data_IF_169448310640
#
_entry.id   IF_169448310640
#
_cell.length_a   1.000
_cell.length_b   1.000
_cell.length_c   1.000
_cell.angle_alpha   90.00
_cell.angle_beta   90.00
_cell.angle_gamma   90.00
#
_symmetry.space_group_name_H-M   'P 1'
#
loop_
_entity.id
_entity.type
_entity.pdbx_description
1 polymer ?
#
# COMPACT_ATOMS: atom_id res chain seq x y z
N UNK A 1 -7.35 -3.00 18.93
CA UNK A 1 -6.34 -4.15 18.36
C UNK A 1 -6.17 -4.87 19.29
N UNK A 2 -5.15 -5.88 18.88
CA UNK A 2 -4.66 -7.05 19.65
C UNK A 2 -3.10 -6.41 19.75
N UNK A 3 -2.57 -6.39 20.93
CA UNK A 3 -1.38 -6.22 21.49
C UNK A 3 -0.46 -7.01 20.45
N UNK A 4 0.93 -7.19 20.26
CA UNK A 4 1.67 -7.84 19.33
C UNK A 4 1.46 -9.47 20.26
N UNK A 5 1.73 -9.24 21.84
CA UNK A 5 1.82 -10.92 22.45
C UNK A 5 0.32 -11.77 22.10
N UNK A 6 -0.59 -11.07 21.88
CA UNK A 6 -1.80 -11.28 21.92
C UNK A 6 -2.25 -12.54 20.51
N UNK A 7 -1.33 -11.04 19.77
CA UNK A 7 -1.57 -12.02 18.05
C UNK A 7 -0.58 -13.09 17.96
N UNK A 8 0.64 -13.12 19.04
CA UNK A 8 1.45 -14.87 18.46
C UNK A 8 0.71 -15.32 19.25
N UNK A 9 -0.02 -15.20 20.12
CA UNK A 9 -0.85 -16.65 20.83
C UNK A 9 -1.88 -17.54 20.17
N UNK A 10 -2.84 -16.30 19.30
CA UNK A 10 -3.68 -16.80 19.25
C UNK A 10 -3.26 -17.45 17.05
N UNK A 11 -2.35 -17.28 16.85
CA UNK A 11 -1.71 -17.15 15.35
C UNK A 11 -2.22 -18.37 14.82
N UNK A 12 -1.79 -19.24 15.76
CA UNK A 12 -1.41 -20.57 14.91
C UNK A 12 -2.89 -21.66 15.05
N UNK A 13 -3.92 -21.33 16.04
CA UNK A 13 -4.75 -22.12 16.52
C UNK A 13 -5.69 -21.39 15.24
N UNK A 14 -6.27 -19.62 14.96
CA UNK A 14 -6.93 -19.14 14.89
C UNK A 14 -6.99 -18.76 13.63
N UNK A 15 -5.53 -18.00 13.27
CA UNK A 15 -5.33 -17.22 12.05
C UNK A 15 -4.78 -18.24 10.47
N UNK A 16 -3.64 -19.55 11.68
CA UNK A 16 -2.91 -19.91 10.00
C UNK A 16 -4.34 -21.22 9.19
N UNK A 17 -5.11 -21.46 10.12
CA UNK A 17 -6.69 -22.07 8.95
C UNK A 17 -6.96 -21.49 7.86
N UNK A 18 -7.12 -20.26 8.31
CA UNK A 18 -8.01 -19.32 7.41
C UNK A 18 -6.39 -18.59 6.00
N UNK A 19 -5.07 -18.93 6.61
CA UNK A 19 -4.29 -18.67 5.85
C UNK A 19 -3.69 -19.92 4.58
N UNK A 20 -4.03 -20.85 5.13
CA UNK A 20 -3.71 -22.26 4.35
C UNK A 20 -5.50 -22.67 3.31
N UNK A 21 -6.49 -21.98 4.24
CA UNK A 21 -7.73 -22.32 3.14
C UNK A 21 -7.44 -21.04 2.10
N UNK A 22 -7.11 -19.93 2.60
CA UNK A 22 -6.98 -18.87 1.42
C UNK A 22 -5.91 -19.65 0.40
N UNK A 23 -4.79 -19.34 0.64
CA UNK A 23 -3.33 -20.46 -0.18
C UNK A 23 -4.23 -21.62 -0.77
N UNK A 24 -5.04 -22.55 -0.46
CA UNK A 24 -5.97 -23.36 -0.87
C UNK A 24 -6.72 -22.72 -2.55
N UNK A 25 -7.74 -22.02 -2.38
CA UNK A 25 -7.98 -21.46 -3.18
C UNK A 25 -7.78 -20.96 -4.27
N UNK A 26 -6.38 -20.19 -3.51
CA UNK A 26 -5.27 -19.81 -4.94
C UNK A 26 -4.79 -20.93 -5.75
N UNK A 27 -4.03 -22.00 -4.75
CA UNK A 27 -3.71 -23.33 -5.71
C UNK A 27 -4.81 -23.86 -6.82
N UNK A 28 -5.98 -23.78 -6.33
CA UNK A 28 -6.78 -24.19 -7.21
C UNK A 28 -7.52 -23.70 -8.31
N UNK A 29 -6.37 -22.03 -8.19
CA UNK A 29 -6.80 -21.36 -9.55
C UNK A 29 -5.64 -20.97 -10.33
N UNK A 30 -4.50 -21.14 -9.90
CA UNK A 30 -3.73 -21.07 -10.42
C UNK A 30 -2.40 -22.44 -10.51
N UNK A 31 -1.66 -22.07 -11.68
CA UNK A 31 -0.62 -23.27 -11.63
C UNK A 31 0.39 -23.20 -10.96
N UNK A 32 0.83 -21.77 -10.63
CA UNK A 32 2.06 -21.41 -9.75
C UNK A 32 1.83 -20.42 -8.89
N UNK A 33 2.35 -20.81 -7.10
CA UNK A 33 1.23 -19.76 -6.43
C UNK A 33 2.72 -19.30 -5.89
N UNK A 34 3.48 -18.31 -5.64
CA UNK A 34 4.41 -17.84 -5.34
C UNK A 34 3.98 -17.28 -3.43
N UNK A 35 4.57 -17.52 -2.66
CA UNK A 35 4.79 -17.17 -1.30
C UNK A 35 6.19 -16.69 -0.66
N UNK A 36 5.81 -15.30 -0.44
CA UNK A 36 6.76 -14.27 0.09
C UNK A 36 6.44 -14.39 1.63
N UNK A 37 7.86 -14.67 3.05
CA UNK A 37 7.60 -14.89 3.80
C UNK A 37 7.79 -13.40 4.65
N UNK A 38 7.89 -12.93 5.71
CA UNK A 38 8.11 -11.82 6.28
C UNK A 38 9.24 -12.27 7.44
N UNK A 39 10.28 -11.37 7.61
CA UNK A 39 11.22 -11.28 8.85
C UNK A 39 12.02 -12.74 8.24
N UNK A 40 13.04 -13.36 9.25
CA UNK A 40 13.82 -14.20 9.11
C UNK A 40 13.02 -15.59 9.82
N UNK A 41 13.49 -16.68 8.93
CA UNK A 41 12.97 -18.14 9.36
C UNK A 41 13.77 -18.61 10.38
N UNK A 42 14.74 -17.69 10.69
CA UNK A 42 16.36 -18.11 11.64
C UNK A 42 15.43 -17.33 13.33
N UNK A 43 14.42 -16.65 13.65
CA UNK A 43 13.85 -16.26 14.56
C UNK A 43 13.63 -17.51 15.42
N UNK A 44 13.86 -18.14 15.77
CA UNK A 44 14.26 -19.29 17.02
C UNK A 44 13.00 -18.88 17.78
N UNK A 45 12.94 -17.83 18.73
CA UNK A 45 12.30 -17.26 19.73
C UNK A 45 10.56 -17.12 19.02
N UNK A 46 10.59 -16.64 18.13
CA UNK A 46 9.13 -16.22 17.19
C UNK A 46 8.83 -17.88 16.52
N UNK A 47 9.42 -19.01 16.46
CA UNK A 47 8.97 -20.10 15.95
C UNK A 47 7.77 -20.76 15.68
N UNK A 48 7.45 -20.72 17.23
CA UNK A 48 5.76 -21.26 17.39
C UNK A 48 5.10 -21.00 17.25
N UNK A 49 5.01 -19.40 17.32
CA UNK A 49 3.83 -18.42 15.91
C UNK A 49 4.10 -18.30 15.57
N UNK A 50 4.99 -17.95 14.58
CA UNK A 50 5.53 -18.06 13.09
C UNK A 50 4.55 -18.84 12.32
N UNK A 51 3.43 -18.51 11.49
CA UNK A 51 2.80 -18.55 10.33
C UNK A 51 3.17 -18.67 8.88
N UNK A 52 4.20 -17.14 8.62
CA UNK A 52 4.45 -16.57 7.87
C UNK A 52 5.60 -17.87 6.78
N UNK A 53 6.51 -18.10 7.39
CA UNK A 53 7.72 -18.90 6.58
C UNK A 53 7.71 -20.08 6.90
N UNK A 54 8.47 -21.23 7.27
CA UNK A 54 8.61 -22.27 7.22
C UNK A 54 7.06 -23.23 7.82
N UNK A 55 6.18 -22.75 8.39
CA UNK A 55 5.16 -24.16 8.49
C UNK A 55 4.30 -23.61 7.49
N UNK A 56 4.53 -22.17 7.09
CA UNK A 56 3.33 -21.68 5.41
C UNK A 56 4.19 -22.73 4.19
N UNK A 57 5.30 -22.70 4.38
CA UNK A 57 6.15 -23.27 3.31
C UNK A 57 5.79 -25.06 3.33
N UNK A 58 5.55 -25.52 4.67
CA UNK A 58 5.67 -26.86 4.76
C UNK A 58 4.24 -27.30 4.91
N UNK A 59 3.15 -26.63 4.92
CA UNK A 59 1.47 -26.56 4.27
C UNK A 59 1.41 -26.40 3.01
N UNK A 60 1.91 -25.64 2.32
CA UNK A 60 1.99 -25.46 0.51
C UNK A 60 2.66 -26.67 0.22
N UNK A 61 3.55 -27.21 0.94
CA UNK A 61 4.76 -27.95 0.49
C UNK A 61 5.77 -27.55 -0.35
N UNK A 62 6.16 -26.38 -0.44
CA UNK A 62 6.98 -25.39 -1.11
C UNK A 62 8.05 -25.93 -1.18
N UNK A 63 8.85 -25.71 -2.84
CA UNK A 63 10.34 -25.71 -2.97
C UNK A 63 10.59 -24.10 -2.34
N UNK A 64 11.49 -23.60 -1.58
CA UNK A 64 12.32 -22.54 -0.80
C UNK A 64 13.20 -22.23 -1.65
N UNK A 65 13.82 -20.44 -1.78
CA UNK A 65 14.84 -20.26 -2.20
C UNK A 65 14.96 -19.43 -0.54
N UNK A 66 16.33 -19.31 -0.13
CA UNK A 66 16.56 -18.43 0.98
C UNK A 66 17.27 -17.20 0.10
N UNK A 67 17.24 -16.31 0.16
CA UNK A 67 17.34 -15.03 0.00
C UNK A 67 18.04 -14.08 0.82
N UNK A 68 19.63 -13.95 0.19
CA UNK A 68 20.40 -12.90 1.47
C UNK A 68 20.58 -11.76 0.84
N UNK A 69 20.49 -10.62 1.60
CA UNK A 69 20.47 -9.31 1.83
C UNK A 69 22.43 -9.24 1.87
N UNK A 70 22.95 -8.58 0.85
CA UNK A 70 23.86 -8.09 1.00
C UNK A 70 24.38 -6.81 1.61
N UNK A 71 23.23 -5.93 1.05
CA UNK A 71 23.81 -4.81 1.62
C UNK A 71 23.99 -3.92 2.90
N UNK A 72 23.66 -5.24 3.97
CA UNK A 72 23.22 -4.65 5.27
C UNK A 72 25.02 -5.61 5.46
N UNK A 73 25.80 -5.90 4.91
CA UNK A 73 26.86 -7.04 5.60
C UNK A 73 26.69 -8.47 6.20
N UNK A 74 27.51 -9.06 6.21
CA UNK A 74 27.20 -10.45 7.01
C UNK A 74 26.43 -11.45 5.78
N UNK A 75 26.50 -11.51 5.12
CA UNK A 75 25.15 -12.37 4.20
C UNK A 75 25.78 -13.88 4.69
N UNK A 76 27.23 -14.00 4.10
CA UNK A 76 27.44 -16.16 4.29
C UNK A 76 27.18 -16.13 5.90
N UNK A 77 27.74 -15.01 6.66
CA UNK A 77 26.80 -15.48 7.88
C UNK A 77 25.86 -15.86 8.20
N UNK A 78 24.50 -14.77 7.77
CA UNK A 78 23.49 -14.94 7.85
C UNK A 78 22.36 -16.33 6.68
N UNK A 79 23.24 -16.72 5.38
CA UNK A 79 23.01 -18.00 5.03
C UNK A 79 23.10 -19.03 5.84
N UNK A 80 24.33 -18.75 6.50
CA UNK A 80 24.96 -20.01 7.28
C UNK A 80 23.91 -20.54 8.54
N UNK A 81 23.86 -19.55 9.25
CA UNK A 81 23.16 -19.25 10.56
C UNK A 81 21.70 -19.53 10.22
N UNK A 82 21.02 -19.08 9.17
CA UNK A 82 19.53 -19.43 8.94
C UNK A 82 19.81 -20.99 9.09
N UNK A 83 20.22 -21.38 8.30
CA UNK A 83 20.24 -23.16 7.77
C UNK A 83 20.38 -23.71 9.21
N UNK A 84 21.63 -23.50 9.70
CA UNK A 84 22.34 -24.32 10.66
C UNK A 84 20.60 -24.28 12.25
N UNK A 85 20.22 -23.05 12.12
CA UNK A 85 18.73 -22.51 13.19
C UNK A 85 17.57 -23.93 12.47
N UNK A 86 17.03 -23.89 11.29
CA UNK A 86 16.31 -24.71 10.53
C UNK A 86 16.63 -26.64 10.77
N UNK A 87 14.96 -26.99 11.37
CA UNK A 87 14.72 -28.14 11.53
C UNK A 87 15.51 -28.93 10.15
N UNK A 88 15.64 -30.31 10.52
CA UNK A 88 15.76 -30.52 9.30
C UNK A 88 14.61 -31.54 8.13
N UNK A 89 13.46 -31.51 8.56
CA UNK A 89 12.28 -31.20 7.39
C UNK A 89 12.48 -29.86 6.52
N UNK A 90 12.46 -28.65 7.69
CA UNK A 90 12.19 -27.31 6.95
C UNK A 90 13.82 -27.19 5.95
N UNK A 91 14.42 -27.53 6.49
CA UNK A 91 16.05 -27.30 5.60
C UNK A 91 15.77 -28.13 4.27
N UNK A 92 15.26 -29.23 4.41
CA UNK A 92 14.93 -30.11 3.06
C UNK A 92 14.00 -29.41 2.08
N UNK A 93 13.67 -28.63 2.57
CA UNK A 93 12.55 -27.45 1.67
C UNK A 93 13.23 -26.66 1.01
N UNK A 94 14.46 -25.98 1.29
CA UNK A 94 15.60 -25.46 1.01
C UNK A 94 15.97 -26.32 -0.52
N UNK A 95 15.78 -25.46 -1.59
CA UNK A 95 16.45 -25.88 -3.10
C UNK A 95 18.06 -24.87 -3.17
N UNK A 96 18.02 -23.97 -3.10
CA UNK A 96 19.10 -22.86 -3.22
C UNK A 96 19.01 -21.96 -2.47
N UNK A 97 20.17 -20.65 -2.41
CA UNK A 97 20.30 -19.85 -2.04
C UNK A 97 20.79 -18.51 -3.24
N UNK A 98 19.76 -17.37 -3.25
CA UNK A 98 20.36 -16.37 -3.72
C UNK A 98 20.69 -15.35 -2.66
N UNK A 99 21.84 -14.28 -3.57
CA UNK A 99 22.22 -13.27 -2.90
C UNK A 99 21.68 -11.97 -3.92
N UNK A 100 20.96 -11.27 -2.75
CA UNK A 100 20.43 -9.52 -3.44
C UNK A 100 20.95 -8.60 -2.92
N UNK A 101 20.80 -7.48 -3.69
CA UNK A 101 21.47 -5.97 -4.12
C UNK A 101 22.78 -6.08 -4.02
N UNK A 102 23.10 -6.94 -5.13
CA UNK A 102 24.55 -6.59 -4.78
C UNK A 102 25.69 -5.61 -5.50
N UNK A 103 26.69 -4.93 -5.21
CA UNK A 103 27.10 -4.08 -5.21
C UNK A 103 28.22 -4.12 -5.31
N UNK A 104 29.40 -4.43 -6.92
CA UNK A 104 30.52 -3.87 -7.33
C UNK A 104 31.13 -4.80 -8.13
N UNK A 105 32.14 -5.48 -7.98
CA UNK A 105 32.80 -6.72 -8.83
C UNK A 105 31.99 -8.20 -8.54
N UNK A 106 31.55 -8.95 -9.21
CA UNK A 106 31.55 -9.99 -9.18
C UNK A 106 32.68 -11.21 -9.10
N UNK A 107 33.82 -10.86 -9.77
CA UNK A 107 34.86 -11.97 -9.34
C UNK A 107 35.50 -11.75 -7.84
N UNK A 108 34.83 -10.91 -7.63
CA UNK A 108 35.24 -11.08 -5.67
C UNK A 108 34.43 -11.64 -4.57
N UNK A 109 32.87 -11.84 -5.38
CA UNK A 109 32.24 -12.49 -4.20
C UNK A 109 31.77 -14.27 -4.75
N UNK A 110 32.84 -14.23 -6.29
CA UNK A 110 32.24 -15.74 -6.98
C UNK A 110 33.16 -16.74 -5.62
N UNK A 111 34.78 -16.84 -5.27
CA UNK A 111 35.09 -17.79 -4.33
C UNK A 111 34.82 -17.91 -3.01
N UNK A 112 33.74 -16.89 -2.36
CA UNK A 112 33.26 -17.12 -1.36
C UNK A 112 31.69 -17.94 -1.80
N UNK A 113 30.82 -17.58 -3.00
CA UNK A 113 29.91 -18.21 -3.37
C UNK A 113 30.01 -19.50 -2.99
N UNK A 114 30.84 -20.09 -4.00
CA UNK A 114 31.99 -21.51 -4.13
C UNK A 114 32.06 -21.99 -2.80
N UNK A 115 32.57 -21.55 -2.39
CA UNK A 115 32.53 -21.56 -0.52
C UNK A 115 31.24 -22.29 0.23
N UNK A 116 30.35 -21.22 0.26
CA UNK A 116 29.09 -21.31 0.70
C UNK A 116 28.43 -22.33 0.19
N UNK A 117 28.31 -23.02 -0.86
CA UNK A 117 27.70 -24.03 -1.81
C UNK A 117 27.92 -25.20 -1.47
N UNK A 118 29.28 -25.65 -1.19
CA UNK A 118 30.13 -26.66 -0.20
C UNK A 118 29.58 -26.58 1.13
N UNK A 119 29.26 -25.53 2.08
CA UNK A 119 29.18 -25.49 3.40
C UNK A 119 27.95 -25.73 3.65
N UNK A 120 27.03 -25.68 2.78
CA UNK A 120 25.41 -25.62 2.79
C UNK A 120 24.78 -26.94 1.93
N UNK A 121 25.68 -27.39 0.95
CA UNK A 121 25.36 -28.70 0.49
C UNK A 121 23.80 -28.19 -0.01
N UNK A 122 23.74 -26.44 -1.07
CA UNK A 122 23.18 -25.81 -1.92
C UNK A 122 23.90 -25.21 -2.73
N UNK A 123 22.88 -25.74 -4.10
CA UNK A 123 23.42 -24.45 -5.24
C UNK A 123 23.12 -23.05 -4.93
N UNK A 124 23.94 -22.39 -5.21
CA UNK A 124 23.64 -20.79 -5.44
C UNK A 124 22.93 -20.70 -6.89
N UNK A 125 21.62 -19.81 -6.47
CA UNK A 125 20.47 -19.74 -7.85
C UNK A 125 21.02 -18.37 -8.61
N UNK A 126 21.77 -17.86 -7.88
CA UNK A 126 22.11 -16.66 -8.63
C UNK A 126 22.91 -15.46 -7.53
N UNK A 127 23.24 -14.08 -8.12
CA UNK A 127 23.63 -13.19 -7.61
C UNK A 127 22.78 -11.99 -8.06
N UNK A 128 21.61 -11.17 -7.66
CA UNK A 128 20.84 -10.44 -8.52
C UNK A 128 21.62 -8.90 -8.16
N UNK A 129 22.23 -8.21 -8.61
CA UNK A 129 22.69 -6.45 -8.67
C UNK A 129 21.94 -5.68 -8.36
N UNK A 130 22.01 -4.94 -7.31
CA UNK A 130 21.52 -3.81 -7.55
C UNK A 130 21.47 -2.90 -8.72
N UNK A 131 19.50 -2.28 -8.72
CA UNK A 131 18.93 -2.12 -9.65
C UNK A 131 18.51 -0.80 -9.63
N UNK A 132 19.06 0.32 -10.35
CA UNK A 132 18.55 1.82 -9.76
C UNK A 132 17.57 2.17 -10.59
N UNK A 133 17.21 3.19 -9.77
CA UNK A 133 16.01 4.31 -10.55
C UNK A 133 14.50 2.97 -10.84
N UNK A 134 14.41 2.12 -10.08
CA UNK A 134 13.60 1.07 -10.74
C UNK A 134 11.98 1.54 -10.85
N UNK A 135 11.99 2.70 -9.62
CA UNK A 135 10.75 3.49 -9.60
C UNK A 135 9.38 2.85 -8.86
N UNK A 136 9.82 1.54 -8.16
CA UNK A 136 9.08 0.57 -7.76
C UNK A 136 8.15 1.47 -6.52
N UNK A 137 7.02 1.34 -6.12
CA UNK A 137 6.21 2.04 -4.81
C UNK A 137 6.86 0.77 -3.65
N UNK A 138 7.46 1.88 -2.53
CA UNK A 138 7.41 1.29 -1.45
C UNK A 138 6.20 0.65 -0.58
N UNK A 139 6.60 -0.45 0.45
CA UNK A 139 5.60 -0.78 0.87
C UNK A 139 5.41 -0.38 2.19
N UNK A 140 6.51 0.17 2.87
CA UNK A 140 6.39 0.31 4.38
C UNK A 140 6.72 1.86 4.38
N UNK A 141 5.89 1.93 5.16
CA UNK A 141 6.36 3.87 5.98
C UNK A 141 7.97 4.23 5.92
N UNK A 142 8.90 3.50 6.11
CA UNK A 142 10.40 3.75 5.86
C UNK A 142 10.53 4.36 4.66
N UNK A 143 9.88 4.17 3.83
CA UNK A 143 9.51 5.65 2.45
C UNK A 143 9.56 7.15 3.22
N UNK A 144 8.88 7.21 4.35
CA UNK A 144 8.79 8.66 5.13
C UNK A 144 10.39 9.03 5.28
N UNK A 145 11.24 8.06 5.72
CA UNK A 145 12.60 8.77 6.01
C UNK A 145 13.04 8.91 4.58
N UNK A 146 13.28 8.56 4.07
CA UNK A 146 13.75 8.97 2.20
C UNK A 146 13.09 9.67 1.50
N UNK A 147 11.30 10.28 1.89
CA UNK A 147 10.34 10.97 1.08
C UNK A 147 10.69 12.68 1.16
N UNK A 148 10.39 12.80 -0.06
CA UNK A 148 10.96 14.54 -0.65
C UNK A 148 10.21 15.42 0.31
N UNK A 149 11.25 15.81 2.07
CA UNK A 149 10.10 16.69 2.75
C UNK A 149 10.41 17.66 1.99
N UNK A 150 9.39 18.93 2.52
CA UNK A 150 9.31 20.11 1.80
C UNK A 150 10.65 20.84 3.20
N UNK A 151 12.15 20.69 2.90
CA UNK A 151 12.59 21.45 3.17
C UNK A 151 12.19 23.40 3.48
N UNK A 152 12.58 24.05 4.30
CA UNK A 152 12.81 24.97 5.09
C UNK A 152 13.17 25.67 3.63
N UNK A 153 12.34 26.50 2.75
CA UNK A 153 12.47 27.14 1.51
C UNK A 153 12.36 26.00 0.45
N UNK A 154 12.02 24.47 0.15
CA UNK A 154 12.12 23.86 -1.00
C UNK A 154 11.57 24.36 -2.39
N UNK A 155 10.31 24.81 -1.48
CA UNK A 155 9.79 25.56 -2.83
C UNK A 155 10.07 27.41 -3.00
N UNK A 156 11.14 27.16 -3.69
CA UNK A 156 11.67 28.12 -3.85
C UNK A 156 11.04 29.42 -4.86
N UNK A 157 10.81 30.74 -4.57
CA UNK A 157 10.55 31.41 -5.61
C UNK A 157 9.23 31.44 -5.77
N UNK A 158 8.51 32.63 -5.90
CA UNK A 158 7.61 32.82 -6.31
C UNK A 158 7.50 32.57 -7.96
N UNK A 159 7.20 31.44 -8.28
CA UNK A 159 7.42 31.10 -9.93
C UNK A 159 6.12 31.34 -10.39
N UNK A 160 5.86 32.88 -10.55
CA UNK A 160 4.57 33.66 -11.07
C UNK A 160 3.94 32.77 -12.55
N UNK A 161 5.00 31.76 -13.00
CA UNK A 161 4.94 31.10 -14.33
C UNK A 161 3.65 29.94 -13.90
N UNK A 162 2.59 30.55 -14.99
CA UNK A 162 1.61 29.13 -15.05
C UNK A 162 1.88 28.08 -15.47
N UNK A 163 2.90 27.69 -16.18
CA UNK A 163 3.50 26.46 -16.05
C UNK A 163 4.43 25.44 -15.66
N UNK A 164 4.76 26.27 -14.11
CA UNK A 164 5.23 25.62 -13.22
C UNK A 164 3.95 24.20 -12.98
N UNK A 165 5.02 23.26 -11.97
CA UNK A 165 4.25 22.25 -11.47
C UNK A 165 2.95 22.68 -10.48
N UNK A 166 2.28 21.77 -10.23
CA UNK A 166 1.14 22.28 -9.20
C UNK A 166 1.64 21.12 -7.57
N UNK A 167 1.89 22.32 -6.83
CA UNK A 167 2.21 22.02 -4.94
C UNK A 167 1.17 21.34 -4.23
N UNK A 168 1.50 19.67 -3.99
CA UNK A 168 0.63 19.08 -3.28
C UNK A 168 1.53 18.73 -2.35
N UNK A 169 1.17 19.30 -1.08
CA UNK A 169 1.32 18.94 0.51
C UNK A 169 0.70 18.02 1.11
N UNK A 170 1.36 17.02 1.34
CA UNK A 170 1.00 15.79 2.04
C UNK A 170 1.31 15.94 3.53
N UNK A 171 0.49 16.00 4.67
CA UNK A 171 0.56 16.41 5.52
C UNK A 171 1.24 14.67 6.31
N UNK A 172 2.15 15.37 7.20
CA UNK A 172 3.24 14.53 7.24
C UNK A 172 2.72 13.59 8.92
N UNK A 173 1.02 13.40 9.04
CA UNK A 173 0.70 12.42 10.19
C UNK A 173 1.07 11.62 10.49
N UNK A 174 1.03 11.63 12.40
CA UNK A 174 1.73 10.26 12.90
C UNK A 174 1.15 8.84 12.41
N UNK A 175 2.16 8.20 12.02
CA UNK A 175 1.64 7.02 11.80
C UNK A 175 0.44 7.09 10.45
N UNK A 176 1.61 7.47 9.37
CA UNK A 176 0.93 7.94 8.45
C UNK A 176 0.74 6.41 7.37
N UNK A 177 -0.84 6.35 6.83
CA UNK A 177 -0.98 4.84 6.41
C UNK A 177 -0.90 5.03 4.81
N UNK A 178 -0.88 3.97 4.42
CA UNK A 178 -1.10 4.09 2.29
C UNK A 178 -0.06 4.82 1.96
N UNK A 179 1.12 5.14 2.33
CA UNK A 179 2.42 5.94 1.65
C UNK A 179 1.83 6.30 0.10
N UNK A 180 1.97 4.87 -0.20
CA UNK A 180 1.72 4.35 -1.98
C UNK A 180 0.47 5.60 -2.68
N UNK A 181 -0.56 5.37 -1.84
CA UNK A 181 -1.63 6.85 -2.46
C UNK A 181 -1.63 7.78 -3.25
N UNK A 182 0.14 8.15 -2.57
CA UNK A 182 0.89 9.35 -3.04
C UNK A 182 1.46 9.37 -4.43
N UNK A 183 2.15 8.01 -4.55
CA UNK A 183 3.07 7.54 -5.78
C UNK A 183 2.64 7.78 -7.26
N UNK A 184 1.35 8.29 -7.81
CA UNK A 184 1.08 7.91 -8.66
C UNK A 184 0.70 9.70 -8.94
N UNK A 185 0.54 10.54 -8.01
CA UNK A 185 1.02 11.96 -8.00
C UNK A 185 1.88 12.63 -7.96
N UNK A 186 3.03 11.91 -7.43
CA UNK A 186 4.80 12.20 -6.97
C UNK A 186 5.08 11.62 -8.37
N UNK A 187 4.73 11.25 -9.36
CA UNK A 187 5.21 10.14 -10.16
C UNK A 187 4.36 11.38 -11.60
N UNK A 188 3.83 11.93 -11.49
CA UNK A 188 3.03 12.98 -12.60
C UNK A 188 4.37 14.18 -12.84
N UNK A 189 4.74 14.47 -14.21
CA UNK A 189 5.70 15.23 -14.43
C UNK A 189 5.17 16.82 -13.94
N UNK A 190 4.07 17.32 -13.86
CA UNK A 190 3.38 18.47 -13.89
C UNK A 190 2.94 18.63 -12.04
N UNK A 191 3.48 17.48 -10.93
CA UNK A 191 3.03 17.77 -9.94
C UNK A 191 4.20 17.82 -9.28
N UNK A 192 4.68 18.67 -8.17
CA UNK A 192 5.46 18.82 -6.60
C UNK A 192 5.05 18.37 -6.24
N UNK A 193 5.00 17.12 -5.49
CA UNK A 193 5.03 16.49 -4.21
C UNK A 193 5.76 16.88 -3.20
N UNK A 194 4.93 17.13 -1.83
CA UNK A 194 6.15 17.01 -0.53
C UNK A 194 5.45 16.90 0.44
N UNK A 195 5.80 16.46 1.29
CA UNK A 195 5.50 16.09 2.97
C UNK A 195 5.52 17.08 3.88
N UNK A 196 4.60 18.05 4.72
CA UNK A 196 4.62 18.82 5.27
C UNK A 196 4.69 18.46 6.34
N UNK A 197 5.83 18.99 6.97
CA UNK A 197 5.95 18.61 8.70
C UNK A 197 5.33 20.11 9.73
N UNK A 198 5.64 21.34 9.06
CA UNK A 198 5.53 22.47 9.99
C UNK A 198 4.05 23.35 9.37
N UNK A 199 3.27 23.75 9.73
CA UNK A 199 2.38 25.00 9.36
C UNK A 199 2.61 26.01 8.80
N UNK A 200 4.22 26.42 7.82
CA UNK A 200 4.47 27.21 7.20
C UNK A 200 4.99 26.51 5.98
N UNK A 201 4.62 25.39 5.88
CA UNK A 201 4.98 24.35 5.13
C UNK A 201 4.09 24.58 3.89
N UNK A 202 2.58 24.73 4.55
CA UNK A 202 1.32 25.03 3.64
C UNK A 202 1.66 26.43 3.08
N UNK A 203 2.56 27.37 3.22
CA UNK A 203 1.86 28.59 2.90
C UNK A 203 1.66 28.55 1.15
N UNK A 204 2.70 28.09 0.60
CA UNK A 204 2.93 27.88 -0.25
C UNK A 204 2.25 26.51 -1.76
N UNK A 205 1.88 25.63 -1.08
CA UNK A 205 0.91 24.52 -1.25
C UNK A 205 -0.27 25.40 -2.37
N UNK A 206 -0.47 24.57 -3.28
CA UNK A 206 -2.16 24.65 -3.96
C UNK A 206 -3.06 24.21 -3.71
N UNK A 207 -2.68 22.67 -2.97
CA UNK A 207 -3.52 21.80 -2.84
C UNK A 207 -2.97 20.87 -1.26
N UNK A 208 -3.47 20.63 -0.68
CA UNK A 208 -3.41 20.09 1.04
C UNK A 208 -4.35 18.99 0.98
N UNK A 209 -3.30 17.97 1.60
CA UNK A 209 -3.77 16.37 1.43
C UNK A 209 -3.50 15.86 3.11
N UNK A 210 -4.76 15.55 3.43
CA UNK A 210 -4.69 14.90 4.99
C UNK A 210 -4.58 13.33 4.67
N UNK A 211 -3.72 12.73 4.73
CA UNK A 211 -3.65 11.39 4.40
C UNK A 211 -4.27 10.09 5.18
N UNK A 212 -4.17 8.92 5.34
CA UNK A 212 -4.59 7.99 6.33
C UNK A 212 -3.99 7.67 6.90
N UNK A 213 -4.46 7.43 8.31
CA UNK A 213 -3.32 7.10 9.72
C UNK A 213 -3.75 5.94 10.66
N UNK A 214 -2.91 5.32 11.00
CA UNK A 214 -3.57 4.31 11.86
C UNK A 214 -3.86 3.90 13.33
N UNK A 215 -3.64 5.72 13.53
CA UNK A 215 -4.54 6.28 14.70
C UNK A 215 -4.91 7.65 14.22
N UNK A 216 -5.85 8.09 14.26
CA UNK A 216 -7.50 9.13 13.92
C UNK A 216 -6.95 10.06 15.29
N UNK A 217 -7.38 9.35 16.28
CA UNK A 217 -7.37 9.99 17.73
C UNK A 217 -6.20 10.77 17.94
N UNK A 218 -4.70 10.00 17.77
CA UNK A 218 -3.18 10.61 18.12
C UNK A 218 -2.79 11.79 16.81
N UNK A 219 -3.68 11.43 15.44
CA UNK A 219 -3.48 12.79 14.82
C UNK A 219 -4.06 14.27 15.15
N UNK A 220 -5.08 13.95 15.69
CA UNK A 220 -5.75 15.15 15.69
C UNK A 220 -5.34 15.61 17.03
N UNK A 221 -4.51 14.93 18.23
CA UNK A 221 -3.85 15.59 19.29
C UNK A 221 -2.65 16.07 18.70
N UNK A 222 -1.93 15.79 17.44
CA UNK A 222 -0.43 16.33 17.18
C UNK A 222 -0.89 17.61 16.10
N UNK A 223 -2.37 17.42 15.17
CA UNK A 223 -2.94 18.67 14.55
C UNK A 223 -2.94 19.78 15.65
N UNK A 224 -3.38 19.45 17.38
CA UNK A 224 -3.43 20.81 18.09
C UNK A 224 -2.19 21.36 17.97
N UNK A 225 -1.29 21.31 17.86
CA UNK A 225 0.32 22.00 17.28
C UNK A 225 0.53 23.07 16.63
N UNK A 226 -0.36 23.65 16.12
CA UNK A 226 -0.61 24.36 14.93
C UNK A 226 -0.95 24.63 13.55
N UNK A 227 -0.62 22.94 13.14
CA UNK A 227 -0.99 22.77 11.92
C UNK A 227 -2.21 22.23 11.64
N UNK A 228 -3.29 22.08 12.52
CA UNK A 228 -4.61 21.85 12.33
C UNK A 228 -5.52 23.56 11.88
N UNK A 229 -4.50 24.13 12.41
CA UNK A 229 -5.28 26.03 12.09
C UNK A 229 -4.50 26.53 10.98
N UNK A 230 -3.69 25.67 10.42
CA UNK A 230 -3.09 25.75 9.20
C UNK A 230 -3.92 25.43 8.28
N UNK A 231 -4.15 23.87 8.48
CA UNK A 231 -4.85 23.51 7.38
C UNK A 231 -6.49 24.18 7.18
N UNK A 232 -6.98 24.38 8.45
CA UNK A 232 -8.20 25.72 8.54
C UNK A 232 -8.37 26.57 7.68
N UNK A 233 -7.44 27.47 8.13
CA UNK A 233 -6.75 28.80 7.70
C UNK A 233 -6.47 28.17 5.57
N UNK A 234 -6.28 27.36 5.19
CA UNK A 234 -5.57 27.19 3.67
C UNK A 234 -6.84 26.64 3.57
N UNK A 235 -7.96 25.92 3.73
CA UNK A 235 -9.36 25.26 3.19
C UNK A 235 -9.93 26.21 3.00
N UNK A 236 -10.40 27.96 3.70
CA UNK A 236 -11.10 28.73 3.28
C UNK A 236 -10.99 29.68 1.93
N UNK A 237 -9.59 29.01 1.04
CA UNK A 237 -9.37 29.68 -0.19
C UNK A 237 -8.85 28.63 -1.12
N UNK A 238 -8.10 27.48 -0.75
CA UNK A 238 -7.84 26.48 -1.29
C UNK A 238 -8.13 24.69 -0.76
N UNK A 239 -7.51 23.87 -2.33
CA UNK A 239 -8.47 22.39 -1.81
C UNK A 239 -7.69 21.75 -0.92
N UNK A 240 -8.62 21.14 -0.21
CA UNK A 240 -8.08 20.06 1.45
C UNK A 240 -8.51 19.07 0.65
N UNK A 241 -7.96 18.02 1.02
CA UNK A 241 -8.58 16.35 0.54
C UNK A 241 -8.51 15.61 1.87
N UNK A 242 -9.04 14.65 2.15
CA UNK A 242 -9.08 13.99 3.29
C UNK A 242 -9.12 12.12 2.98
N UNK A 243 -8.06 11.05 2.91
CA UNK A 243 -8.15 10.18 2.56
C UNK A 243 -8.58 9.38 4.02
N UNK A 244 -9.41 8.21 4.19
CA UNK A 244 -9.49 7.42 4.90
C UNK A 244 -9.36 8.90 6.66
N UNK A 245 -8.41 8.17 7.35
CA UNK A 245 -8.13 8.80 8.47
C UNK A 245 -8.13 10.77 7.96
N UNK A 246 -7.57 10.80 7.18
CA UNK A 246 -7.96 12.35 6.72
C UNK A 246 -8.95 12.63 6.84
N UNK A 247 -10.36 12.03 5.93
CA UNK A 247 -11.64 12.28 5.88
C UNK A 247 -12.16 12.14 7.21
N UNK A 248 -11.70 11.42 8.09
CA UNK A 248 -12.63 11.48 9.64
C UNK A 248 -12.00 12.70 10.11
N UNK A 249 -10.90 13.24 10.10
CA UNK A 249 -10.32 14.47 10.55
C UNK A 249 -10.96 15.83 10.14
N UNK A 250 -11.55 15.56 8.78
CA UNK A 250 -11.93 16.79 8.55
C UNK A 250 -13.32 17.01 8.83
N UNK A 251 -13.97 15.81 9.42
CA UNK A 251 -15.00 15.91 10.11
C UNK A 251 -15.44 17.11 11.14
N UNK A 252 -16.32 16.79 12.00
CA UNK A 252 -16.72 17.49 13.50
C UNK A 252 -16.18 16.60 14.74
N UNK A 253 -15.91 15.56 14.77
CA UNK A 253 -15.95 14.50 15.58
C UNK A 253 -15.57 13.28 14.88
N UNK A 254 -14.55 13.00 16.31
CA UNK A 254 -13.60 11.41 15.77
C UNK A 254 -14.48 10.59 17.45
N UNK A 255 -15.29 9.69 17.45
CA UNK A 255 -15.77 9.19 18.69
C UNK A 255 -15.21 7.64 18.66
N UNK A 256 -14.55 7.17 19.73
CA UNK A 256 -14.04 5.80 19.97
C UNK A 256 -14.69 5.22 20.83
N UNK A 257 -15.87 4.69 21.41
CA UNK A 257 -16.31 4.36 22.16
C UNK A 257 -16.44 2.91 22.58
N UNK A 258 -15.41 2.74 21.66
CA UNK A 258 -15.01 1.32 22.23
C UNK A 258 -13.19 0.73 22.14
N UNK A 259 -12.54 1.92 21.86
CA UNK A 259 -11.34 1.75 22.48
C UNK A 259 -10.59 1.00 21.14
N UNK A 260 -10.49 1.04 20.35
CA UNK A 260 -10.36 0.49 18.66
C UNK A 260 -8.90 1.28 18.59
N UNK A 261 -8.58 2.57 19.22
CA UNK A 261 -7.35 2.91 18.78
C UNK A 261 -7.25 3.62 20.33
N UNK A 262 -7.22 4.79 20.82
CA UNK A 262 -7.09 4.81 22.55
C UNK A 262 -8.21 5.71 23.02
N UNK A 263 -9.74 5.26 22.63
CA UNK A 263 -10.66 5.66 23.40
C UNK A 263 -11.02 6.84 23.80
N UNK A 264 -11.86 7.36 23.84
CA UNK A 264 -12.86 8.96 23.83
C UNK A 264 -13.33 9.34 22.69
N UNK A 265 -13.09 10.39 22.74
CA UNK A 265 -13.75 11.46 21.40
C UNK A 265 -12.94 12.93 21.42
N UNK A 266 -12.48 13.20 20.24
CA UNK A 266 -11.80 14.33 19.74
C UNK A 266 -12.79 15.48 18.79
N UNK A 267 -12.64 16.57 18.41
CA UNK A 267 -12.92 17.31 17.74
C UNK A 267 -12.05 17.45 16.36
N UNK A 268 -12.66 17.06 15.82
CA UNK A 268 -12.19 17.23 14.20
C UNK A 268 -11.74 18.69 13.63
N UNK A 269 -11.14 19.16 12.60
CA UNK A 269 -11.20 20.09 11.89
C UNK A 269 -12.04 21.31 11.54
N UNK A 270 -13.74 20.51 11.51
CA UNK A 270 -15.13 21.09 11.24
C UNK A 270 -15.26 21.49 10.35
N UNK A 271 -14.28 21.20 9.19
CA UNK A 271 -14.03 21.26 7.52
C UNK A 271 -15.43 20.92 6.51
N UNK A 272 -15.91 19.83 7.40
CA UNK A 272 -17.19 19.05 6.92
C UNK A 272 -18.13 18.46 7.77
N UNK A 273 -19.19 18.95 7.56
CA UNK A 273 -20.61 18.53 8.47
C UNK A 273 -20.41 16.94 8.76
N UNK A 274 -19.58 16.15 8.85
CA UNK A 274 -19.73 14.86 8.95
C UNK A 274 -19.35 14.50 10.57
N UNK A 275 -19.94 12.93 11.17
CA UNK A 275 -19.33 12.78 12.44
C UNK A 275 -18.76 11.31 12.07
N UNK A 276 -17.41 10.64 12.48
CA UNK A 276 -17.15 9.36 12.54
C UNK A 276 -17.44 8.82 13.81
N UNK A 277 -17.55 7.50 13.76
CA UNK A 277 -17.57 6.80 14.99
C UNK A 277 -16.76 5.29 14.75
N UNK A 278 -15.74 5.46 15.81
CA UNK A 278 -14.73 3.95 15.20
C UNK A 278 -15.65 2.61 15.63
N UNK A 279 -15.14 1.71 15.33
CA UNK A 279 -16.37 0.59 15.32
C UNK A 279 -15.31 -0.85 15.71
N UNK A 280 -15.34 -1.90 15.89
CA UNK A 280 -14.28 -3.09 15.91
C UNK A 280 -14.60 -3.92 14.51
N UNK A 281 -15.36 -3.55 13.95
CA UNK A 281 -15.63 -3.98 12.43
C UNK A 281 -14.72 -3.34 11.88
N UNK A 282 -13.48 -3.77 10.93
CA UNK A 282 -12.96 -3.60 10.00
C UNK A 282 -13.47 -4.05 8.76
N UNK A 283 -13.30 -2.65 7.53
CA UNK A 283 -13.53 -2.73 6.45
C UNK A 283 -12.41 -3.43 5.58
N UNK A 284 -12.19 -4.01 4.87
CA UNK A 284 -10.58 -4.30 3.88
C UNK A 284 -11.81 -5.08 2.56
N UNK A 285 -11.75 -4.11 1.43
CA UNK A 285 -12.12 -4.24 0.42
C UNK A 285 -12.01 -4.08 -0.81
N UNK A 286 -11.43 -4.45 -1.86
CA UNK A 286 -11.38 -3.72 -3.01
C UNK A 286 -12.72 -3.50 -3.88
N UNK A 287 -12.77 -1.88 -4.61
CA UNK A 287 -14.04 -1.46 -4.79
C UNK A 287 -13.43 -0.80 -5.69
N UNK A 288 -15.00 -0.71 -6.83
CA UNK A 288 -14.60 0.00 -7.99
C UNK A 288 -15.64 1.45 -7.62
N UNK A 289 -15.05 2.82 -8.05
CA UNK A 289 -15.47 4.20 -7.46
C UNK A 289 -15.89 4.73 -8.90
N UNK A 290 -17.23 5.28 -8.59
CA UNK A 290 -17.94 6.24 -9.55
C UNK A 290 -17.88 7.92 -8.77
N UNK A 291 -16.71 8.39 -9.13
CA UNK A 291 -17.26 9.81 -8.38
C UNK A 291 -18.39 10.43 -9.36
N UNK A 292 -19.40 11.23 -8.50
CA UNK A 292 -20.52 11.80 -8.95
C UNK A 292 -20.10 13.12 -9.27
N UNK A 293 -20.88 13.99 -10.06
CA UNK A 293 -21.06 15.08 -10.55
C UNK A 293 -20.83 16.60 -9.36
N UNK A 294 -20.04 16.41 -9.12
CA UNK A 294 -19.47 18.18 -8.48
C UNK A 294 -19.08 19.13 -8.85
N UNK A 295 -19.21 20.09 -8.43
CA UNK A 295 -18.05 20.71 -8.90
C UNK A 295 -16.44 20.66 -8.13
N UNK A 296 -15.69 20.13 -8.58
CA UNK A 296 -14.44 20.09 -8.49
C UNK A 296 -13.47 21.00 -8.28
N UNK A 297 -12.94 21.67 -6.98
CA UNK A 297 -12.42 22.88 -6.40
C UNK A 297 -13.24 23.88 -6.99
N UNK A 298 -14.22 23.95 -6.75
CA UNK A 298 -15.64 25.17 -7.17
C UNK A 298 -15.45 25.46 -8.22
N UNK A 299 -14.96 24.32 -9.50
CA UNK A 299 -14.98 24.61 -10.84
C UNK A 299 -16.38 23.76 -12.04
N UNK A 300 -16.63 24.26 -12.56
CA UNK A 300 -17.78 23.31 -13.13
C UNK A 300 -17.44 21.67 -13.93
N UNK A 301 -18.03 20.83 -13.33
CA UNK A 301 -17.96 19.52 -13.38
C UNK A 301 -17.07 18.72 -14.55
N UNK A 302 -15.54 18.81 -13.74
CA UNK A 302 -14.55 18.10 -15.07
C UNK A 302 -14.83 16.35 -14.66
N UNK A 303 -15.50 16.07 -13.98
CA UNK A 303 -16.00 14.78 -13.52
C UNK A 303 -17.18 14.25 -14.53
N UNK A 304 -17.15 13.67 -15.66
CA UNK A 304 -17.76 13.21 -16.52
C UNK A 304 -18.40 12.23 -15.89
N UNK A 305 -19.83 11.60 -16.27
CA UNK A 305 -20.50 10.49 -15.47
C UNK A 305 -19.86 9.06 -16.16
N UNK A 306 -18.56 9.22 -17.46
CA UNK A 306 -17.88 8.02 -17.91
C UNK A 306 -16.51 8.02 -16.65
N UNK A 307 -16.24 8.63 -15.90
CA UNK A 307 -15.01 8.84 -15.03
C UNK A 307 -15.42 7.38 -14.15
N UNK A 308 -14.79 6.51 -14.03
CA UNK A 308 -14.58 5.37 -13.08
C UNK A 308 -13.27 4.84 -12.85
N UNK A 309 -12.88 4.47 -11.81
CA UNK A 309 -11.88 3.92 -11.35
C UNK A 309 -11.86 2.73 -10.38
N UNK A 310 -10.91 1.95 -9.66
CA UNK A 310 -10.60 1.47 -8.75
C UNK A 310 -10.21 1.74 -7.64
N UNK A 311 -9.85 1.10 -6.75
CA UNK A 311 -9.06 1.47 -5.10
C UNK A 311 -9.41 0.18 -4.39
N UNK A 312 -9.31 0.75 -2.76
CA UNK A 312 -9.77 0.14 -1.69
C UNK A 312 -9.69 0.52 -0.73
N UNK A 313 -11.26 0.06 -0.17
CA UNK A 313 -11.28 0.76 1.61
C UNK A 313 -10.85 -0.14 2.38
N UNK A 314 -9.53 0.09 3.70
CA UNK A 314 -9.37 -0.50 4.71
C UNK A 314 -9.49 0.84 5.98
N UNK A 315 -10.54 0.10 6.56
CA UNK A 315 -10.80 1.14 7.70
C UNK A 315 -12.03 0.81 9.10
N UNK A 316 -11.56 1.52 10.08
CA UNK A 316 -12.55 0.96 11.12
C UNK A 316 -13.78 1.82 11.66
N UNK A 317 -14.02 2.87 11.05
CA UNK A 317 -14.81 4.00 11.24
C UNK A 317 -15.93 4.28 10.04
N UNK A 318 -17.29 4.51 11.03
CA UNK A 318 -19.05 4.70 10.53
C UNK A 318 -18.64 6.52 10.53
N UNK A 319 -18.64 6.78 9.01
CA UNK A 319 -18.79 8.47 9.36
C UNK A 319 -20.30 8.83 8.86
N UNK A 320 -21.13 9.47 9.31
CA UNK A 320 -22.37 9.70 8.75
C UNK A 320 -22.30 11.34 8.49
N UNK A 321 -22.85 11.57 7.47
CA UNK A 321 -22.72 12.72 6.64
C UNK A 321 -24.52 13.49 6.88
N UNK A 322 -24.43 15.07 7.15
CA UNK A 322 -25.84 15.47 6.83
C UNK A 322 -26.32 15.17 5.58
N UNK A 323 -27.18 14.82 5.40
CA UNK A 323 -28.29 14.91 4.06
C UNK A 323 -28.49 16.17 3.06
N UNK A 324 -27.84 16.99 3.76
CA UNK A 324 -27.25 18.07 2.92
C UNK A 324 -25.87 18.04 1.94
N UNK A 325 -25.24 16.89 2.31
CA UNK A 325 -24.10 17.32 2.15
C UNK A 325 -23.65 16.30 0.58
N UNK A 326 -23.19 17.02 -0.40
CA UNK A 326 -22.48 15.94 -1.93
C UNK A 326 -21.79 14.92 -1.19
N UNK A 327 -22.42 13.53 -1.96
CA UNK A 327 -21.32 12.67 -1.97
C UNK A 327 -19.98 12.55 -2.77
N UNK A 328 -18.87 11.95 -2.14
CA UNK A 328 -17.61 12.14 -3.33
C UNK A 328 -18.23 11.17 -4.55
N UNK A 329 -18.72 9.80 -4.47
CA UNK A 329 -18.73 8.63 -5.01
C UNK A 329 -19.80 7.60 -4.70
N UNK A 330 -20.36 7.37 -5.79
CA UNK A 330 -21.20 5.47 -5.23
C UNK A 330 -19.26 4.75 -5.39
N UNK A 331 -19.58 4.16 -4.80
CA UNK A 331 -18.72 2.69 -4.15
C UNK A 331 -19.20 1.64 -4.51
N UNK A 332 -18.69 0.50 -5.53
CA UNK A 332 -19.32 -0.50 -5.61
C UNK A 332 -18.73 -1.88 -4.96
N UNK A 333 -18.99 -2.44 -3.88
CA UNK A 333 -18.14 -3.90 -2.87
C UNK A 333 -18.07 -4.79 -4.11
N UNK A 334 -17.43 -5.59 -3.92
CA UNK A 334 -17.78 -6.85 -4.41
C UNK A 334 -18.62 -7.35 -5.84
N UNK A 335 -18.53 -6.21 -6.51
CA UNK A 335 -19.21 -6.05 -7.53
C UNK A 335 -20.80 -5.92 -7.61
N UNK A 336 -21.32 -6.02 -6.26
CA UNK A 336 -23.01 -5.96 -6.32
C UNK A 336 -23.32 -5.49 -5.74
N UNK A 337 -22.42 -4.79 -4.16
CA UNK A 337 -22.77 -3.61 -3.56
C UNK A 337 -22.90 -2.69 -4.03
N UNK A 338 -23.89 -1.67 -4.03
CA UNK A 338 -23.42 -0.30 -3.94
C UNK A 338 -23.48 1.11 -3.07
N UNK A 339 -22.68 1.45 -2.69
CA UNK A 339 -22.42 2.03 -1.55
C UNK A 339 -22.44 3.55 -1.60
N UNK A 340 -23.01 4.90 -1.01
CA UNK A 340 -22.54 5.87 -0.91
C UNK A 340 -20.85 6.36 -0.06
N UNK A 341 -20.00 6.88 -0.96
CA UNK A 341 -18.61 7.00 -0.08
C UNK A 341 -18.17 8.55 -0.10
N UNK A 342 -17.71 9.13 1.04
CA UNK A 342 -17.51 10.57 1.31
C UNK A 342 -17.92 11.76 1.42
N UNK A 343 -17.57 12.68 1.27
CA UNK A 343 -17.92 14.38 1.37
C UNK A 343 -17.37 15.10 0.68
N UNK A 344 -18.54 16.00 0.15
CA UNK A 344 -17.86 17.54 -0.88
C UNK A 344 -18.67 18.58 -0.07
N UNK A 345 -17.29 19.40 0.53
CA UNK A 345 -18.30 20.92 0.88
C UNK A 345 -18.89 21.79 -0.37
N UNK A 346 -19.98 22.76 -0.02
CA UNK A 346 -20.93 23.21 -0.50
C UNK A 346 -19.99 23.78 -2.12
N UNK A 347 -18.92 24.70 -1.75
CA UNK A 347 -18.29 25.14 -2.34
C UNK A 347 -17.03 24.86 -3.63
N UNK A 348 -17.09 22.83 -3.00
CA UNK A 348 -16.33 21.57 -3.58
C UNK A 348 -14.77 21.84 -3.64
N UNK A 349 -14.34 22.75 -2.39
CA UNK A 349 -12.51 23.03 -2.06
C UNK A 349 -12.46 21.98 -1.39
N UNK A 350 -13.02 21.17 -0.16
CA UNK A 350 -13.06 20.01 0.77
C UNK A 350 -13.98 19.00 0.41
N UNK A 351 -13.02 18.12 0.29
CA UNK A 351 -12.97 16.79 -0.28
C UNK A 351 -12.78 15.53 0.97
N UNK A 352 -13.83 14.62 1.14
CA UNK A 352 -13.37 13.58 1.65
C UNK A 352 -13.54 12.03 1.59
N UNK A 353 -13.08 10.97 1.78
CA UNK A 353 -13.11 9.59 0.91
C UNK A 353 -12.81 8.34 1.53
N UNK A 354 -13.37 7.43 1.72
CA UNK A 354 -12.40 6.35 2.34
C UNK A 354 -11.62 5.61 1.68
N UNK A 355 -12.13 5.72 0.47
CA UNK A 355 -11.42 5.25 -1.14
C UNK A 355 -9.58 5.57 -1.25
N UNK A 356 -9.16 4.69 -0.80
CA UNK A 356 -7.35 4.88 -1.17
C UNK A 356 -7.13 3.89 -2.44
N UNK A 357 -5.77 4.57 -3.17
CA UNK A 357 -5.57 3.87 -4.51
C UNK A 357 -5.79 5.09 -5.37
N UNK A 358 -6.79 5.94 -4.96
CA UNK A 358 -7.84 6.64 -6.26
C UNK A 358 -6.86 7.39 -7.02
N UNK A 359 -5.83 7.92 -6.67
CA UNK A 359 -4.78 8.76 -7.63
C UNK A 359 -3.72 7.19 -8.14
N UNK A 360 -3.81 5.82 -8.09
CA UNK A 360 -3.32 5.31 -8.99
C UNK A 360 -4.18 5.16 -10.36
N UNK A 361 -5.31 5.56 -10.39
CA UNK A 361 -6.27 5.13 -11.32
C UNK A 361 -5.94 6.18 -12.33
N UNK A 362 -5.81 6.27 -13.75
CA UNK A 362 -4.84 8.05 -14.73
C UNK A 362 -6.29 8.72 -14.65
N UNK A 363 -7.39 7.94 -14.67
CA UNK A 363 -8.66 9.10 -15.21
C UNK A 363 -8.79 9.83 -14.08
N UNK A 364 -8.82 9.43 -12.86
CA UNK A 364 -9.34 10.38 -11.70
C UNK A 364 -8.03 11.16 -11.57
N UNK A 365 -7.10 10.81 -11.77
CA UNK A 365 -5.70 11.23 -11.10
C UNK A 365 -5.54 12.37 -12.43
N UNK A 366 -5.88 12.85 -13.34
CA UNK A 366 -6.00 13.73 -14.57
C UNK A 366 -7.02 14.19 -14.21
N UNK A 367 -8.09 13.85 -13.97
CA UNK A 367 -9.14 14.71 -13.55
C UNK A 367 -9.08 15.85 -12.46
N UNK A 368 -8.27 15.28 -11.34
CA UNK A 368 -7.70 15.86 -10.09
C UNK A 368 -6.84 16.51 -10.59
N UNK A 369 -5.26 16.37 -11.13
CA UNK A 369 -4.39 17.64 -11.81
C UNK A 369 -4.67 18.51 -12.50
N UNK A 370 -6.09 17.99 -13.50
CA UNK A 370 -6.22 19.31 -14.28
C UNK A 370 -7.27 20.34 -13.26
N UNK A 371 -8.47 19.72 -12.52
CA UNK A 371 -9.07 20.98 -12.03
C UNK A 371 -8.29 21.56 -10.94
N UNK A 372 -7.14 20.69 -10.11
CA UNK A 372 -6.34 21.55 -9.08
C UNK A 372 -5.58 22.48 -9.92
N UNK A 373 -4.76 22.67 -11.34
CA UNK A 373 -4.36 23.35 -11.94
C UNK A 373 -4.85 24.34 -12.34
N UNK A 374 -6.21 24.15 -13.19
CA UNK A 374 -7.08 25.31 -13.20
C UNK A 374 -7.24 25.87 -11.98
N UNK A 375 -7.61 25.70 -10.79
CA UNK A 375 -7.81 26.09 -9.80
C UNK A 375 -6.79 27.15 -9.50
N UNK A 376 -5.94 26.86 -9.65
CA UNK A 376 -4.55 27.05 -8.96
C UNK A 376 -4.25 28.47 -10.32
N UNK A 377 -5.01 28.61 -11.36
CA UNK A 377 -4.38 29.68 -12.46
C UNK A 377 -3.17 28.82 -13.41
N UNK A 378 -2.75 27.86 -13.00
CA UNK A 378 -1.61 27.46 -13.64
C UNK A 378 -2.22 26.81 -15.37
N UNK A 379 -1.67 26.64 -16.00
CA UNK A 379 -2.09 26.33 -17.67
C UNK A 379 -2.42 24.26 -17.75
N UNK A 380 -3.29 23.92 -18.38
CA UNK A 380 -3.15 22.36 -18.47
C UNK A 380 -1.95 22.08 -18.64
N UNK A 381 -2.04 20.36 -18.33
CA UNK A 381 -0.74 20.09 -18.63
C UNK A 381 -0.38 19.43 -19.76
N UNK A 382 0.13 19.94 -20.15
CA UNK A 382 0.97 19.50 -21.85
C UNK A 382 0.79 18.06 -22.88
N UNK A 383 1.24 17.06 -20.67
CA UNK A 383 1.09 15.71 -21.09
C UNK A 383 0.61 15.00 -19.58
N UNK A 384 0.02 14.24 -19.53
CA UNK A 384 -0.58 13.32 -17.97
C UNK A 384 0.36 12.03 -18.58
N UNK A 385 0.65 11.52 -16.96
CA UNK A 385 1.56 10.32 -17.32
C UNK A 385 0.45 8.91 -17.14
N UNK A 386 0.76 8.19 -17.69
CA UNK A 386 0.22 7.24 -18.09
C UNK A 386 0.76 5.71 -16.66
N UNK A 387 0.18 6.06 -15.89
CA UNK A 387 1.01 5.54 -14.27
C UNK A 387 1.27 4.45 -14.56
N UNK A 388 -0.16 3.07 -14.66
CA UNK A 388 -0.67 2.06 -14.77
C UNK A 388 0.78 1.48 -15.60
N UNK A 389 0.60 2.02 -16.91
CA UNK A 389 1.57 1.53 -17.82
C UNK A 389 3.11 1.83 -17.49
N UNK A 390 3.20 2.88 -16.99
CA UNK A 390 5.04 2.80 -16.29
C UNK A 390 5.05 2.06 -14.91
N UNK A 391 3.98 1.82 -14.35
CA UNK A 391 4.02 0.58 -12.79
C UNK A 391 4.50 -0.92 -13.85
N UNK A 392 3.84 -1.10 -14.55
CA UNK A 392 4.01 -2.41 -15.59
C UNK A 392 4.98 -2.63 -16.35
N UNK A 393 5.78 -1.58 -16.98
CA UNK A 393 7.03 -1.66 -17.76
C UNK A 393 7.78 -1.79 -16.51
N UNK A 394 8.11 -0.89 -15.10
CA UNK A 394 8.79 -0.57 -13.77
C UNK A 394 8.77 -2.38 -13.97
N UNK A 395 7.58 -3.29 -14.15
CA UNK A 395 7.68 -4.69 -13.24
C UNK A 395 8.32 -5.10 -14.32
N UNK A 396 7.92 -5.00 -15.71
CA UNK A 396 8.31 -5.71 -16.53
C UNK A 396 10.08 -6.07 -16.60
N UNK A 397 10.76 -4.85 -16.29
CA UNK A 397 12.15 -4.24 -16.01
C UNK A 397 12.43 -4.99 -14.62
N UNK A 398 12.02 -5.06 -13.75
CA UNK A 398 12.53 -6.11 -12.54
C UNK A 398 12.91 -7.44 -12.69
N UNK A 399 11.33 -7.94 -13.59
CA UNK A 399 11.26 -9.44 -13.78
C UNK A 399 12.35 -9.68 -14.87
N UNK A 400 12.93 -8.93 -15.81
CA UNK A 400 13.81 -8.86 -16.74
C UNK A 400 15.12 -9.21 -16.25
N UNK A 401 15.10 -8.09 -15.05
CA UNK A 401 16.63 -8.13 -14.46
C UNK A 401 16.90 -9.29 -13.71
N UNK A 402 15.97 -9.93 -13.15
CA UNK A 402 15.91 -10.90 -12.10
C UNK A 402 16.43 -11.71 -12.87
N UNK A 403 15.43 -12.32 -13.90
CA UNK A 403 15.29 -13.39 -15.12
C UNK A 403 16.84 -13.73 -15.03
N UNK A 404 17.45 -12.64 -15.91
CA UNK A 404 18.97 -12.29 -16.05
C UNK A 404 20.05 -13.24 -15.32
N UNK A 405 19.63 -13.36 -13.81
CA UNK A 405 20.63 -13.14 -13.17
C UNK A 405 20.23 -14.59 -11.68
N UNK A 406 19.13 -15.00 -12.18
CA UNK A 406 18.71 -16.11 -11.33
C UNK A 406 18.10 -17.46 -12.08
N UNK A 407 19.11 -18.66 -12.05
CA UNK A 407 18.43 -20.13 -12.32
C UNK A 407 17.06 -20.42 -11.33
N UNK A 408 16.04 -20.52 -11.80
CA UNK A 408 15.13 -20.70 -11.15
C UNK A 408 14.33 -22.33 -11.69
N UNK A 409 14.96 -23.08 -12.58
CA UNK A 409 14.29 -24.16 -13.10
C UNK A 409 14.73 -25.17 -11.51
N UNK A 410 15.88 -25.27 -10.69
CA UNK A 410 15.59 -26.07 -9.45
C UNK A 410 14.57 -25.67 -8.47
N UNK A 411 14.20 -24.87 -8.39
CA UNK A 411 12.27 -24.28 -7.40
C UNK A 411 11.70 -24.80 -9.05
N UNK A 412 11.51 -24.34 -9.89
CA UNK A 412 10.17 -24.79 -10.64
C UNK A 412 10.31 -26.50 -11.04
N UNK A 413 11.30 -27.06 -11.12
CA UNK A 413 11.29 -28.27 -10.91
C UNK A 413 10.70 -29.45 -10.19
N UNK A 414 11.34 -29.00 -9.10
CA UNK A 414 10.98 -29.11 -6.97
C UNK A 414 9.40 -28.71 -7.01
N UNK A 415 8.80 -27.81 -7.34
CA UNK A 415 7.52 -27.31 -7.84
C UNK A 415 6.43 -28.55 -8.72
N UNK A 416 7.17 -28.49 -9.76
CA UNK A 416 6.16 -30.23 -10.54
C UNK A 416 5.90 -31.16 -10.18
N UNK A 417 7.80 -31.67 -9.83
CA UNK A 417 7.37 -32.74 -9.12
C UNK A 417 6.90 -32.91 -7.52
N UNK A 418 6.03 -31.78 -6.85
CA UNK A 418 5.57 -31.90 -5.69
C UNK A 418 3.75 -31.71 -6.24
N UNK A 419 3.28 -31.46 -7.46
CA UNK A 419 2.23 -31.24 -7.90
C UNK A 419 2.16 -32.76 -9.04
N UNK A 420 3.02 -33.48 -9.37
CA UNK A 420 2.76 -34.96 -9.64
C UNK A 420 2.45 -35.74 -8.68
N UNK A 421 2.53 -35.77 -7.38
CA UNK A 421 2.77 -36.47 -6.08
C UNK A 421 1.49 -36.32 -5.35
N UNK A 422 0.71 -35.28 -5.97
CA UNK A 422 -0.78 -34.85 -5.68
C UNK A 422 -1.99 -36.07 -6.17
N UNK A 423 -2.69 -36.83 -5.27
CA UNK A 423 -3.59 -37.14 -6.06
C UNK A 423 -4.54 -36.63 -7.11
N UNK A 424 -4.86 -37.48 -7.89
CA UNK A 424 -5.77 -36.53 -9.07
C UNK A 424 -7.27 -35.79 -8.26
N UNK A 425 -7.34 -34.80 -8.73
CA UNK A 425 -9.07 -34.09 -8.34
C UNK A 425 -9.71 -34.86 -8.88
N UNK A 426 -10.45 -34.68 -7.73
CA UNK A 426 -11.29 -35.35 -7.48
C UNK A 426 -12.37 -34.30 -9.08
N UNK A 427 -12.83 -34.70 -10.07
CA UNK A 427 -13.80 -34.10 -10.54
C UNK A 427 -14.73 -34.14 -9.91
N UNK A 428 -15.89 -32.91 -9.75
CA UNK A 428 -16.64 -32.51 -8.92
C UNK A 428 -18.04 -33.04 -9.79
N UNK A 429 -18.66 -33.48 -9.77
CA UNK A 429 -20.02 -34.42 -10.70
C UNK A 429 -20.65 -33.54 -10.51
N UNK A 430 -21.24 -33.42 -11.49
CA UNK A 430 -22.50 -32.00 -12.11
C UNK A 430 -23.51 -32.40 -11.55
N UNK A 431 -24.20 -31.84 -10.97
CA UNK A 431 -25.42 -31.45 -9.63
C UNK A 431 -26.29 -31.79 -10.67
N UNK A 432 -27.35 -32.54 -10.64
CA UNK A 432 -28.35 -32.80 -11.92
C UNK A 432 -29.40 -32.35 -11.01
N UNK A 433 -30.00 -30.80 -12.03
CA UNK A 433 -31.03 -30.36 -11.62
C UNK A 433 -32.13 -31.25 -11.85
N UNK A 434 -32.75 -31.69 -10.78
CA UNK A 434 -34.40 -32.03 -10.59
C UNK A 434 -35.18 -30.86 -11.06
N UNK A 435 -35.50 -31.09 -12.32
CA UNK A 435 -36.83 -30.32 -12.68
C UNK A 435 -37.91 -30.76 -11.57
N UNK A 436 -38.52 -30.39 -10.87
CA UNK A 436 -40.21 -30.01 -10.69
C UNK A 436 -40.92 -29.59 -11.27
N UNK A 437 -42.07 -30.92 -12.10
CA UNK A 437 -43.12 -30.62 -12.61
C UNK A 437 -43.82 -29.74 -11.55
#
# INVERSE_FOLDING_TARGET
>A
MAHARDYHRSNVRELFPIVVDAYRRLADRYDVVVLEGAGSPAEINLRASDIVNMRMAQAADAACLLVGDIDRGGVFAALLGTLALLRPHERARIRGFAINKFRGDLSLLTPGIAAMQRRLGLPSLGVVPWLNDIGLDEEDSVALDDAPRIAAGAWHAAQTDRSRALRVAVVALPYLANATDFAALAAEPSVDLAYAEAPADLERADVVILPGTKDTLGALRWLDGGMGDAVIAFAQRKPVIGICGGYQILGLTVADPHGVEAGGARSGLGLLPVRTVLTREKVTRAVRVYPRRFALFGREPHVSDEIQGTGYEIHMGQTTANSRLSAFADVVRGGVERVVDGAVSANGLIVGTYVHGLFADDPIRWAFVRAARARSGLHAPAQLAAYSAQREARFDRLAAHVRAQLDLQPLLAAAAGAAATRLPRRRSLPTRRRSLR
#
